data_IF_864311185070
#
_entry.id   IF_864311185070
#
_cell.length_a   1.000
_cell.length_b   1.000
_cell.length_c   1.000
_cell.angle_alpha   90.00
_cell.angle_beta   90.00
_cell.angle_gamma   90.00
#
_symmetry.space_group_name_H-M   'P 1'
#
loop_
_entity.id
_entity.type
_entity.pdbx_description
1 polymer ?
#
# COMPACT_ATOMS: atom_id res chain seq x y z
N UNK A 1 47.75 43.66 43.14
CA UNK A 1 46.22 43.39 42.58
C UNK A 1 46.34 43.26 41.60
N UNK A 2 46.18 42.18 41.15
CA UNK A 2 46.31 41.57 39.76
C UNK A 2 44.87 42.32 38.67
N UNK A 3 46.42 42.92 37.16
CA UNK A 3 45.88 43.71 36.59
C UNK A 3 44.33 43.11 36.07
N UNK A 4 44.43 41.64 35.74
CA UNK A 4 43.23 41.09 35.33
C UNK A 4 41.72 41.31 35.92
N UNK A 5 42.00 41.23 37.38
CA UNK A 5 40.94 41.33 38.09
C UNK A 5 40.45 42.99 38.43
N UNK A 6 41.16 43.95 37.90
CA UNK A 6 40.72 45.38 37.84
C UNK A 6 40.16 45.47 36.81
N UNK A 7 40.31 44.53 35.45
CA UNK A 7 39.83 44.62 33.68
C UNK A 7 38.59 43.93 33.89
N UNK A 8 38.30 43.05 34.56
CA UNK A 8 37.46 42.36 34.66
C UNK A 8 36.39 42.57 35.52
N UNK A 9 36.67 43.33 36.96
CA UNK A 9 36.05 44.85 37.54
C UNK A 9 35.49 45.80 36.36
N UNK A 10 35.96 46.02 35.54
CA UNK A 10 35.77 47.57 35.27
C UNK A 10 34.73 46.87 33.86
N UNK A 11 34.98 45.87 32.99
CA UNK A 11 34.05 45.20 32.25
C UNK A 11 32.46 45.31 32.62
N UNK A 12 32.40 44.65 33.93
CA UNK A 12 31.68 44.08 34.65
C UNK A 12 30.53 44.79 34.93
N UNK A 13 31.26 46.62 35.19
CA UNK A 13 30.21 47.64 35.67
C UNK A 13 30.26 47.87 34.75
N UNK A 14 30.63 48.39 33.65
CA UNK A 14 30.78 48.77 31.95
C UNK A 14 29.45 48.47 31.28
N UNK A 15 29.40 46.69 31.28
CA UNK A 15 28.38 46.04 31.07
C UNK A 15 27.23 46.24 31.49
N UNK A 16 26.99 46.25 33.06
CA UNK A 16 26.25 46.32 34.02
C UNK A 16 25.29 47.81 33.74
N UNK A 17 25.90 49.16 33.39
CA UNK A 17 25.89 50.09 33.30
C UNK A 17 25.14 50.14 31.62
N UNK A 18 26.08 49.82 30.44
CA UNK A 18 24.78 49.42 29.55
C UNK A 18 23.62 48.26 29.61
N UNK A 19 23.15 47.63 30.21
CA UNK A 19 22.48 46.75 30.59
C UNK A 19 21.47 47.32 31.52
N UNK A 20 21.55 48.32 31.95
CA UNK A 20 20.36 49.29 33.09
C UNK A 20 20.21 50.34 31.45
N UNK A 21 21.13 50.74 31.00
CA UNK A 21 20.87 51.58 30.32
C UNK A 21 19.72 51.23 29.11
N UNK A 22 20.38 50.06 28.79
CA UNK A 22 19.46 49.66 27.79
C UNK A 22 17.87 48.40 28.61
N UNK A 23 17.84 48.42 29.54
CA UNK A 23 16.74 48.07 30.62
C UNK A 23 15.36 48.93 29.82
N UNK A 24 15.58 49.87 29.34
CA UNK A 24 14.02 50.42 29.15
C UNK A 24 13.87 49.99 27.56
N UNK A 25 14.40 49.91 27.21
CA UNK A 25 14.20 49.79 25.31
C UNK A 25 13.97 47.88 25.08
N UNK A 26 14.56 47.27 26.06
CA UNK A 26 14.47 45.81 26.19
C UNK A 26 12.95 45.79 26.76
N UNK A 27 12.55 46.77 27.42
CA UNK A 27 11.58 46.19 28.36
C UNK A 27 10.33 46.22 27.66
N UNK A 28 10.27 47.69 26.56
CA UNK A 28 9.33 48.05 25.73
C UNK A 28 9.37 47.26 24.29
N UNK A 29 10.35 47.17 23.73
CA UNK A 29 10.72 46.50 22.27
C UNK A 29 10.33 44.80 22.46
N UNK A 30 10.77 44.53 23.49
CA UNK A 30 10.67 42.56 23.67
C UNK A 30 9.54 42.08 25.10
N UNK A 31 9.93 42.85 25.81
CA UNK A 31 8.96 42.46 27.11
C UNK A 31 7.32 42.24 26.96
N UNK A 32 7.52 44.27 26.57
CA UNK A 32 5.74 44.10 26.42
C UNK A 32 5.23 43.54 24.92
N UNK A 33 6.06 43.58 24.06
CA UNK A 33 5.56 42.48 22.84
C UNK A 33 4.81 41.31 23.71
N UNK A 34 6.06 40.41 23.95
CA UNK A 34 6.02 39.65 24.74
C UNK A 34 4.64 39.22 25.17
N UNK A 35 4.50 39.89 26.06
CA UNK A 35 3.37 39.59 26.99
C UNK A 35 2.37 40.14 26.52
N UNK A 36 2.15 41.12 25.41
CA UNK A 36 0.78 40.85 25.13
C UNK A 36 0.43 40.07 24.14
N UNK A 37 1.52 39.13 23.12
CA UNK A 37 0.97 38.34 22.37
C UNK A 37 0.92 37.11 23.31
N UNK A 38 1.47 36.76 24.12
CA UNK A 38 1.17 35.56 25.35
C UNK A 38 -0.71 35.77 25.59
N UNK A 39 -0.88 37.45 26.26
CA UNK A 39 -1.77 37.59 26.35
C UNK A 39 -3.48 37.13 25.38
N UNK A 40 -2.58 37.72 24.13
CA UNK A 40 -3.68 37.63 22.68
C UNK A 40 -4.19 35.84 22.79
N UNK A 41 -2.88 35.02 22.99
CA UNK A 41 -3.25 33.58 23.12
C UNK A 41 -3.87 32.94 23.77
N UNK A 42 -3.69 33.60 24.89
CA UNK A 42 -4.94 33.39 25.95
C UNK A 42 -6.58 33.61 25.69
N UNK A 43 -6.49 35.10 25.17
CA UNK A 43 -7.68 35.21 24.47
C UNK A 43 -8.87 34.49 23.45
N UNK A 44 -7.36 33.85 22.64
CA UNK A 44 -7.40 33.04 21.51
C UNK A 44 -8.40 31.78 22.26
N UNK A 45 -7.37 31.03 22.91
CA UNK A 45 -7.37 30.17 23.54
C UNK A 45 -9.03 29.83 24.58
N UNK A 46 -9.46 30.94 25.23
CA UNK A 46 -10.60 30.86 25.82
C UNK A 46 -11.53 31.16 24.74
N UNK A 47 -11.44 31.92 23.86
CA UNK A 47 -12.34 32.11 22.82
C UNK A 47 -12.47 31.17 22.07
N UNK A 48 -11.91 29.68 22.07
CA UNK A 48 -12.03 28.59 21.31
C UNK A 48 -13.12 28.24 21.73
N UNK A 49 -14.48 27.84 21.55
CA UNK A 49 -15.65 27.58 22.03
C UNK A 49 -15.33 26.29 22.36
N UNK A 50 -15.65 25.23 23.19
CA UNK A 50 -15.69 24.46 23.82
C UNK A 50 -16.57 23.29 22.94
N UNK A 51 -17.42 23.76 22.24
CA UNK A 51 -18.06 23.41 21.19
C UNK A 51 -17.66 23.11 19.72
N UNK A 52 -16.85 23.68 19.50
CA UNK A 52 -15.55 23.65 18.19
C UNK A 52 -14.49 22.50 18.52
N UNK A 53 -13.70 22.50 19.48
CA UNK A 53 -13.42 21.70 20.01
C UNK A 53 -14.04 20.23 20.53
N UNK A 54 -15.10 19.76 20.55
CA UNK A 54 -16.39 18.99 20.34
C UNK A 54 -16.58 18.28 19.43
N UNK A 55 -16.84 19.34 18.49
CA UNK A 55 -17.47 18.83 16.69
C UNK A 55 -16.45 18.70 16.09
N UNK A 56 -14.76 19.20 16.08
CA UNK A 56 -13.70 18.50 15.86
C UNK A 56 -13.42 16.93 16.28
N UNK A 57 -13.71 16.87 17.75
CA UNK A 57 -13.52 15.42 18.40
C UNK A 57 -14.46 14.49 17.59
N UNK A 58 -15.73 14.76 17.53
CA UNK A 58 -16.44 14.16 17.24
C UNK A 58 -16.72 13.62 15.14
N UNK A 59 -15.97 14.91 15.21
CA UNK A 59 -16.04 14.44 13.61
C UNK A 59 -14.74 13.47 12.89
N UNK A 60 -13.91 13.84 13.80
CA UNK A 60 -12.26 12.67 13.94
C UNK A 60 -12.76 11.25 13.93
N UNK A 61 -13.64 10.68 15.12
CA UNK A 61 -13.99 9.55 15.63
C UNK A 61 -15.24 9.41 14.67
N UNK A 62 -16.55 9.70 14.03
CA UNK A 62 -17.03 9.60 12.75
C UNK A 62 -16.41 9.34 11.85
N UNK A 63 -14.74 9.55 11.90
CA UNK A 63 -14.39 9.75 10.26
C UNK A 63 -13.80 8.01 10.37
N UNK A 64 -13.02 8.09 12.02
CA UNK A 64 -12.39 7.11 12.00
C UNK A 64 -13.34 5.59 12.38
N UNK A 65 -14.46 6.24 12.92
CA UNK A 65 -15.85 4.95 12.94
C UNK A 65 -16.40 4.57 11.26
N UNK A 66 -16.47 5.40 10.44
CA UNK A 66 -16.68 5.15 9.42
C UNK A 66 -15.71 4.21 8.30
N UNK A 67 -14.72 4.46 8.95
CA UNK A 67 -13.09 4.39 7.95
C UNK A 67 -12.99 2.98 8.84
N UNK A 68 -13.43 2.18 9.71
CA UNK A 68 -13.46 1.30 10.68
C UNK A 68 -14.75 0.26 10.13
N UNK A 69 -16.10 0.59 9.56
CA UNK A 69 -16.74 -0.12 8.69
C UNK A 69 -16.57 -0.51 7.60
N UNK A 70 -15.03 0.30 7.21
CA UNK A 70 -15.26 -0.21 5.47
C UNK A 70 -14.02 -1.50 5.70
N UNK A 71 -13.29 -1.68 6.95
CA UNK A 71 -12.18 -2.60 7.16
C UNK A 71 -13.32 -3.85 7.66
N UNK A 72 -14.37 -3.81 7.43
CA UNK A 72 -15.56 -4.97 8.06
C UNK A 72 -15.52 -6.39 6.87
N UNK A 73 -14.44 -6.69 5.99
CA UNK A 73 -14.67 -8.31 5.38
C UNK A 73 -12.88 -8.26 5.33
N UNK A 74 -12.43 -8.33 6.12
CA UNK A 74 -10.66 -9.28 6.22
C UNK A 74 -10.78 -9.29 8.04
N UNK A 75 -11.84 -9.40 8.95
CA UNK A 75 -12.14 -9.66 9.74
C UNK A 75 -12.32 -11.23 10.44
N UNK A 76 -11.18 -11.90 9.72
CA UNK A 76 -10.87 -13.22 10.21
C UNK A 76 -11.41 -13.79 11.77
N UNK A 77 -12.58 -14.36 11.50
CA UNK A 77 -13.53 -14.47 13.11
C UNK A 77 -12.21 -15.54 13.51
N UNK A 78 -11.45 -15.50 14.46
CA UNK A 78 -10.99 -15.89 15.66
C UNK A 78 -11.79 -17.27 16.53
N UNK A 79 -12.48 -18.40 15.46
CA UNK A 79 -13.19 -19.57 15.14
C UNK A 79 -11.51 -19.98 15.15
N UNK A 80 -11.34 -21.18 16.25
CA UNK A 80 -10.53 -22.17 16.05
C UNK A 80 -11.26 -22.81 14.77
N UNK A 81 -10.58 -22.65 13.53
CA UNK A 81 -10.58 -23.70 12.39
C UNK A 81 -10.64 -24.81 12.64
N UNK A 82 -11.67 -25.64 13.09
CA UNK A 82 -11.27 -27.15 12.60
C UNK A 82 -10.23 -27.35 11.53
N UNK A 83 -9.20 -27.82 12.12
CA UNK A 83 -8.02 -28.53 10.95
C UNK A 83 -8.64 -29.08 9.85
N UNK A 84 -9.07 -27.93 8.72
CA UNK A 84 -9.99 -28.69 7.63
C UNK A 84 -8.96 -30.16 7.53
N UNK A 85 -9.58 -31.05 6.95
CA UNK A 85 -8.85 -31.63 5.77
C UNK A 85 -7.87 -31.84 5.02
N UNK A 86 -6.89 -32.02 5.01
CA UNK A 86 -5.65 -31.65 3.67
C UNK A 86 -6.51 -31.55 2.17
N UNK A 87 -7.40 -30.31 2.11
CA UNK A 87 -7.57 -30.12 0.33
C UNK A 87 -6.39 -30.52 -0.26
N UNK A 88 -7.07 -31.01 -0.85
CA UNK A 88 -6.54 -31.98 -2.50
C UNK A 88 -6.12 -30.50 -3.36
N UNK A 89 -4.69 -30.84 -3.94
CA UNK A 89 -3.98 -29.58 -4.60
C UNK A 89 -5.47 -29.34 -6.15
N UNK A 90 -6.25 -29.85 -6.23
CA UNK A 90 -7.48 -29.63 -6.90
C UNK A 90 -8.50 -29.05 -6.21
N UNK A 91 -9.09 -29.30 -4.91
CA UNK A 91 -9.81 -28.73 -3.98
C UNK A 91 -9.22 -27.27 -4.09
N UNK A 92 -8.02 -27.04 -3.77
CA UNK A 92 -7.35 -25.65 -4.08
C UNK A 92 -7.98 -24.61 -4.71
N UNK A 93 -7.66 -25.27 -6.23
CA UNK A 93 -7.85 -25.00 -7.71
C UNK A 93 -8.70 -24.49 -7.76
N UNK A 94 -9.86 -25.50 -7.67
CA UNK A 94 -11.51 -24.79 -7.26
C UNK A 94 -11.49 -24.29 -6.49
N UNK A 95 -11.23 -24.13 -5.30
CA UNK A 95 -11.52 -23.10 -4.56
C UNK A 95 -10.92 -21.73 -5.22
N UNK A 96 -9.84 -21.32 -5.70
CA UNK A 96 -9.03 -20.17 -6.26
C UNK A 96 -9.82 -19.80 -7.96
N UNK A 97 -10.31 -20.72 -8.25
CA UNK A 97 -11.36 -20.22 -9.79
C UNK A 97 -12.64 -19.76 -9.10
N UNK A 98 -13.12 -19.93 -8.47
CA UNK A 98 -14.70 -19.86 -7.81
C UNK A 98 -14.27 -18.26 -7.19
N UNK A 99 -12.95 -17.77 -6.53
CA UNK A 99 -13.02 -16.43 -6.24
C UNK A 99 -11.75 -16.13 -7.12
N UNK A 100 -11.90 -16.36 -8.36
CA UNK A 100 -11.04 -15.38 -9.54
C UNK A 100 -11.74 -14.22 -9.58
N UNK A 101 -12.98 -13.72 -9.54
CA UNK A 101 -13.27 -12.38 -9.58
C UNK A 101 -13.54 -11.68 -8.40
N UNK A 102 -12.73 -12.12 -7.07
CA UNK A 102 -12.44 -11.36 -5.97
C UNK A 102 -11.00 -10.76 -5.72
N UNK A 103 -10.19 -10.70 -6.50
CA UNK A 103 -9.00 -10.62 -6.44
C UNK A 103 -8.28 -10.40 -7.85
N UNK A 104 -7.44 -9.42 -8.32
CA UNK A 104 -6.28 -9.58 -9.01
C UNK A 104 -5.41 -10.81 -8.72
N UNK A 105 -4.68 -10.92 -7.53
CA UNK A 105 -3.82 -11.82 -6.97
C UNK A 105 -4.35 -13.61 -7.53
N UNK A 106 -5.68 -14.15 -7.23
CA UNK A 106 -6.23 -14.84 -7.90
C UNK A 106 -6.55 -15.34 -9.41
N UNK A 107 -6.64 -14.26 -10.05
CA UNK A 107 -6.60 -14.45 -11.38
C UNK A 107 -4.86 -14.53 -11.94
N UNK A 108 -4.15 -14.00 -11.53
CA UNK A 108 -2.79 -14.07 -11.60
C UNK A 108 -1.91 -15.12 -11.36
N UNK A 109 -2.85 -16.24 -9.88
CA UNK A 109 -2.43 -17.35 -9.34
C UNK A 109 -2.90 -18.37 -10.33
N UNK A 110 -3.77 -18.48 -11.00
CA UNK A 110 -5.10 -19.40 -12.02
C UNK A 110 -3.95 -18.96 -13.29
N UNK A 111 -3.92 -17.87 -13.94
CA UNK A 111 -2.92 -17.46 -15.12
C UNK A 111 -1.29 -18.60 -15.04
N UNK A 112 -0.64 -18.41 -13.80
CA UNK A 112 0.17 -18.51 -13.33
C UNK A 112 0.33 -20.87 -12.97
N UNK A 113 -0.66 -21.27 -12.97
CA UNK A 113 -0.82 -22.86 -12.80
C UNK A 113 -0.99 -23.00 -14.24
N UNK A 114 -2.00 -22.19 -14.86
CA UNK A 114 -2.76 -22.59 -16.41
C UNK A 114 -1.06 -22.89 -17.38
N UNK A 115 -0.19 -21.86 -16.80
CA UNK A 115 0.76 -21.36 -17.95
C UNK A 115 2.10 -22.34 -17.49
N UNK A 116 1.97 -22.86 -16.09
CA UNK A 116 3.14 -24.08 -15.88
C UNK A 116 3.05 -25.49 -16.15
N UNK A 117 1.57 -25.76 -16.21
CA UNK A 117 0.66 -26.78 -17.05
C UNK A 117 0.57 -26.98 -18.18
N UNK A 118 0.96 -25.59 -19.22
CA UNK A 118 1.51 -25.64 -20.62
C UNK A 118 2.59 -26.02 -20.95
N UNK A 119 3.56 -24.97 -19.88
CA UNK A 119 4.84 -25.62 -20.42
C UNK A 119 5.30 -26.46 -19.98
N UNK A 120 4.56 -27.35 -19.05
CA UNK A 120 5.14 -29.03 -18.80
C UNK A 120 4.92 -30.23 -19.31
N UNK A 121 3.13 -29.86 -20.28
CA UNK A 121 2.70 -30.37 -21.00
C UNK A 121 3.85 -30.38 -22.49
N UNK A 122 4.22 -29.13 -23.08
CA UNK A 122 5.02 -28.88 -24.02
C UNK A 122 6.17 -29.22 -24.02
N UNK A 123 6.70 -29.42 -22.54
CA UNK A 123 8.31 -30.15 -22.51
C UNK A 123 8.21 -31.93 -22.74
N UNK A 124 6.80 -32.43 -22.35
CA UNK A 124 6.84 -33.52 -22.64
C UNK A 124 6.30 -34.05 -23.87
N UNK A 125 5.67 -33.14 -24.75
CA UNK A 125 5.85 -33.35 -26.11
C UNK A 125 6.96 -33.18 -27.15
N UNK A 126 7.43 -32.34 -26.67
CA UNK A 126 9.01 -31.97 -27.69
C UNK A 126 10.01 -32.99 -27.49
N UNK A 127 10.14 -33.52 -26.15
CA UNK A 127 10.80 -34.56 -25.64
C UNK A 127 12.20 -33.24 -25.32
N UNK A 128 12.24 -32.36 -24.88
CA UNK A 128 13.20 -31.53 -24.84
C UNK A 128 13.57 -31.12 -23.40
N UNK A 129 15.08 -30.81 -22.79
CA UNK A 129 15.22 -31.01 -21.69
C UNK A 129 14.47 -29.28 -20.64
N UNK A 130 13.93 -29.40 -19.88
CA UNK A 130 13.04 -28.52 -19.38
C UNK A 130 13.57 -26.57 -19.01
N UNK A 131 15.36 -27.05 -19.53
CA UNK A 131 15.83 -25.37 -19.37
C UNK A 131 15.55 -24.54 -20.89
N UNK A 132 15.39 -25.12 -22.12
CA UNK A 132 15.01 -24.71 -23.02
C UNK A 132 13.28 -24.29 -23.05
N UNK A 133 12.35 -24.74 -22.21
CA UNK A 133 10.76 -24.31 -22.17
C UNK A 133 10.65 -23.20 -21.35
N UNK A 134 11.26 -22.23 -20.72
CA UNK A 134 11.66 -21.27 -20.72
C UNK A 134 10.83 -19.96 -21.28
N UNK A 135 11.32 -20.49 -22.47
CA UNK A 135 10.70 -19.52 -24.21
C UNK A 135 9.92 -20.08 -24.83
N UNK A 136 9.41 -21.02 -24.38
CA UNK A 136 8.49 -21.97 -24.96
C UNK A 136 6.99 -22.30 -24.90
N UNK A 137 6.55 -21.42 -23.91
CA UNK A 137 5.35 -20.96 -23.44
C UNK A 137 4.41 -20.01 -24.90
N UNK A 138 5.58 -19.90 -25.63
CA UNK A 138 4.86 -19.33 -26.68
C UNK A 138 5.76 -20.39 -27.77
N UNK A 139 6.09 -20.91 -27.72
CA UNK A 139 6.95 -21.94 -28.75
C UNK A 139 6.20 -21.83 -30.30
N UNK A 140 6.92 -21.69 -30.96
CA UNK A 140 6.09 -21.89 -32.94
C UNK A 140 5.24 -23.21 -33.34
N UNK A 141 4.89 -23.70 -32.55
CA UNK A 141 4.01 -25.07 -32.63
C UNK A 141 2.98 -24.95 -32.35
N UNK A 142 2.93 -24.07 -31.32
CA UNK A 142 1.46 -23.97 -29.82
C UNK A 142 0.84 -22.93 -30.28
N UNK A 143 -0.41 -22.73 -31.81
CA UNK A 143 -0.76 -21.74 -32.17
C UNK A 143 -2.04 -21.58 -31.55
N UNK A 144 -1.91 -21.10 -30.31
CA UNK A 144 -2.73 -20.35 -29.23
C UNK A 144 -3.51 -19.12 -30.02
N UNK A 145 -4.42 -19.12 -29.48
CA UNK A 145 -5.27 -17.51 -29.75
C UNK A 145 -4.34 -16.37 -28.73
N UNK A 146 -4.22 -15.52 -29.68
CA UNK A 146 -3.40 -13.67 -29.06
C UNK A 146 -3.91 -13.79 -27.45
N UNK A 147 -5.07 -13.83 -27.47
CA UNK A 147 -5.73 -13.60 -25.73
C UNK A 147 -4.90 -14.50 -25.03
N UNK A 148 -4.89 -16.19 -25.34
CA UNK A 148 -4.79 -17.09 -24.67
C UNK A 148 -3.26 -17.10 -24.15
N UNK A 149 -2.52 -16.49 -24.90
CA UNK A 149 -0.97 -16.58 -25.32
C UNK A 149 -0.91 -15.51 -24.22
N UNK A 150 -1.08 -14.05 -24.27
CA UNK A 150 -0.52 -13.14 -23.56
C UNK A 150 -1.27 -13.25 -22.54
N UNK A 151 -2.46 -14.13 -21.71
CA UNK A 151 -3.02 -14.64 -20.40
C UNK A 151 -1.78 -15.64 -19.92
N UNK A 152 -1.54 -16.42 -20.46
CA UNK A 152 -0.54 -17.71 -20.00
C UNK A 152 0.82 -16.78 -19.51
N UNK A 153 1.15 -15.98 -20.96
CA UNK A 153 2.36 -15.61 -20.51
C UNK A 153 2.70 -14.04 -19.58
N UNK A 154 1.55 -13.80 -18.88
CA UNK A 154 1.38 -12.80 -18.14
C UNK A 154 1.42 -13.31 -16.69
N UNK A 155 1.19 -14.86 -16.84
CA UNK A 155 1.03 -15.95 -15.54
C UNK A 155 2.04 -16.26 -14.66
N UNK A 156 3.11 -16.38 -16.28
CA UNK A 156 4.53 -16.88 -15.81
C UNK A 156 6.40 -15.60 -15.97
N UNK A 157 5.69 -14.95 -16.76
CA UNK A 157 6.81 -13.88 -16.93
C UNK A 157 6.38 -12.64 -15.56
N UNK A 158 4.97 -12.20 -15.80
CA UNK A 158 4.58 -11.35 -15.06
C UNK A 158 4.28 -11.27 -13.48
N UNK A 159 4.28 -10.32 -12.82
CA UNK A 159 3.71 -10.12 -11.02
C UNK A 159 1.87 -9.73 -11.37
N UNK A 160 1.44 -9.79 -10.52
CA UNK A 160 0.38 -9.00 -10.13
C UNK A 160 0.49 -7.76 -9.48
N UNK A 161 1.52 -7.61 -9.61
CA UNK A 161 2.22 -6.04 -8.89
C UNK A 161 1.83 -4.79 -10.15
N UNK A 162 2.40 -5.78 -11.60
CA UNK A 162 2.67 -4.97 -12.72
C UNK A 162 0.85 -4.29 -13.14
N UNK A 163 -0.33 -5.04 -12.12
CA UNK A 163 -1.45 -4.44 -12.71
C UNK A 163 -1.95 -3.31 -11.41
N UNK A 164 -1.53 -2.42 -11.26
CA UNK A 164 -1.91 -1.61 -9.96
C UNK A 164 -3.36 -0.87 -10.10
N UNK A 165 -4.25 -1.70 -9.02
CA UNK A 165 -5.21 -1.27 -8.98
C UNK A 165 -5.58 0.22 -9.12
N UNK A 166 -6.53 1.50 -9.33
CA UNK A 166 -6.51 2.63 -9.12
C UNK A 166 -6.79 3.09 -7.88
N UNK A 167 -6.13 3.52 -6.76
CA UNK A 167 -6.62 4.06 -5.81
C UNK A 167 -7.82 4.90 -5.40
N UNK A 168 -8.10 5.83 -6.65
CA UNK A 168 -9.42 6.69 -6.75
C UNK A 168 -10.53 5.91 -7.25
N UNK A 169 -12.23 5.72 -6.15
CA UNK A 169 -12.74 5.10 -6.41
C UNK A 169 -13.95 5.13 -7.76
N UNK A 170 -13.34 6.27 -8.55
CA UNK A 170 -14.15 6.86 -9.56
C UNK A 170 -13.03 6.62 -11.01
N UNK A 171 -12.08 5.93 -10.97
CA UNK A 171 -11.83 4.94 -12.23
C UNK A 171 -11.68 4.03 -12.17
N UNK A 172 -12.19 3.49 -13.23
CA UNK A 172 -11.91 2.30 -13.94
C UNK A 172 -11.09 1.69 -13.94
N UNK A 173 -11.17 0.35 -13.75
CA UNK A 173 -9.50 -0.44 -13.73
C UNK A 173 -9.21 -0.43 -15.83
N UNK A 174 -7.93 -0.45 -15.55
CA UNK A 174 -7.97 -0.46 -17.37
C UNK A 174 -8.06 -2.28 -17.61
N UNK A 175 -8.41 -2.90 -18.40
CA UNK A 175 -8.31 -4.18 -18.96
C UNK A 175 -7.18 -4.78 -18.86
N UNK A 176 -6.57 -6.03 -18.07
CA UNK A 176 -5.29 -6.72 -17.50
C UNK A 176 -5.53 -8.12 -18.34
N UNK A 177 -4.45 -8.47 -19.32
CA UNK A 177 -4.66 -9.72 -20.29
C UNK A 177 -5.09 -10.61 -18.78
N UNK A 178 -4.76 -10.81 -17.85
CA UNK A 178 -5.43 -11.31 -16.30
C UNK A 178 -6.90 -11.58 -16.88
N UNK A 179 -7.83 -10.65 -17.28
CA UNK A 179 -9.32 -10.78 -17.26
C UNK A 179 -9.71 -11.41 -18.19
N UNK A 180 -8.90 -12.23 -18.84
CA UNK A 180 -9.70 -13.21 -19.65
C UNK A 180 -9.90 -14.37 -18.99
N UNK A 181 -11.33 -15.16 -19.17
CA UNK A 181 -12.01 -16.30 -18.50
C UNK A 181 -10.67 -17.25 -18.65
N UNK A 182 -10.79 -17.97 -16.92
CA UNK A 182 -9.80 -19.24 -16.97
C UNK A 182 -10.79 -20.55 -18.37
N UNK A 183 -11.75 -20.32 -18.22
CA UNK A 183 -12.49 -21.53 -18.65
C UNK A 183 -11.97 -21.57 -20.34
N UNK A 184 -12.08 -20.19 -21.30
CA UNK A 184 -10.93 -20.11 -22.40
C UNK A 184 -9.77 -20.72 -22.37
N UNK A 185 -8.78 -20.52 -21.27
CA UNK A 185 -7.82 -20.99 -21.45
C UNK A 185 -7.47 -22.25 -21.09
N UNK A 186 -8.20 -23.06 -20.38
CA UNK A 186 -9.01 -24.37 -19.76
C UNK A 186 -8.65 -25.29 -21.17
N UNK A 187 -10.06 -24.49 -21.77
CA UNK A 187 -10.61 -25.13 -23.03
C UNK A 187 -9.21 -25.34 -24.16
N UNK A 188 -8.69 -24.47 -24.29
CA UNK A 188 -7.74 -24.22 -25.19
C UNK A 188 -6.85 -25.21 -25.03
N UNK A 189 -6.20 -25.46 -23.76
CA UNK A 189 -5.11 -26.40 -23.20
C UNK A 189 -6.00 -28.32 -23.44
N UNK A 190 -7.02 -28.28 -22.36
CA UNK A 190 -7.80 -29.58 -23.29
C UNK A 190 -8.01 -30.04 -24.50
N UNK A 191 -7.91 -28.68 -25.84
CA UNK A 191 -7.87 -28.81 -26.96
C UNK A 191 -6.80 -29.70 -27.36
N UNK A 192 -5.71 -29.02 -26.74
CA UNK A 192 -4.41 -29.67 -27.05
C UNK A 192 -3.67 -31.26 -26.66
N UNK A 193 -4.68 -31.32 -25.07
CA UNK A 193 -4.36 -32.72 -24.91
C UNK A 193 -5.29 -33.56 -25.73
N UNK A 194 -5.99 -33.62 -26.86
CA UNK A 194 -6.70 -34.23 -27.11
C UNK A 194 -8.06 -34.62 -26.12
N UNK A 195 -9.41 -34.51 -26.76
CA UNK A 195 -10.04 -35.07 -26.12
C UNK A 195 -10.33 -36.55 -25.57
N UNK A 196 -10.68 -37.30 -24.06
CA UNK A 196 -10.74 -38.13 -23.71
C UNK A 196 -12.16 -38.96 -24.74
#
# INVERSE_FOLDING_TARGET
MNRRAIFALGFLVMAAALAYLMRESIERNVIQPLIYFWWVIGIFYDSFPQAVTWIILVAVITMLAVGSFSVEDAHSDGRRVPRKPAQGQVEMLAGWLHRAPDGLYFKWLIAQRLGKLSREMNAFDARQPASSAREAATSPGWDAPEEVAAYLESGLNGSFADYPRPRWPFQRPRPTPLDLDPETAIDFIESKMGKP
#
